data_IF_608680010753
#
_entry.id   IF_608680010753
#
_cell.length_a   1.000
_cell.length_b   1.000
_cell.length_c   1.000
_cell.angle_alpha   90.00
_cell.angle_beta   90.00
_cell.angle_gamma   90.00
#
_symmetry.space_group_name_H-M   'P 1'
#
loop_
_entity.id
_entity.type
_entity.pdbx_description
1 polymer ?
#
# COMPACT_ATOMS: atom_id res chain seq x y z
N UNK A 1 -9.14 63.59 -9.19
CA UNK A 1 -8.15 62.77 -9.47
C UNK A 1 -7.67 62.21 -8.45
N UNK A 2 -7.72 60.83 -8.09
CA UNK A 2 -7.00 59.46 -8.36
C UNK A 2 -5.56 59.62 -8.34
N UNK A 3 -4.87 59.04 -7.28
CA UNK A 3 -5.14 57.18 -6.92
C UNK A 3 -4.09 57.18 -5.63
N UNK A 4 -4.34 55.81 -5.01
CA UNK A 4 -4.33 54.67 -5.15
C UNK A 4 -4.57 54.09 -3.97
N UNK A 5 -5.48 52.75 -3.76
CA UNK A 5 -5.20 52.29 -2.06
C UNK A 5 -3.90 51.19 -3.08
N UNK A 6 -3.28 50.36 -2.14
CA UNK A 6 -2.37 49.36 -2.20
C UNK A 6 -2.66 48.50 -0.81
N UNK A 7 -3.01 47.88 -0.75
CA UNK A 7 -3.45 46.32 -1.22
C UNK A 7 -2.72 45.65 -0.43
N UNK A 8 -2.61 44.98 0.78
CA UNK A 8 -2.34 43.87 1.74
C UNK A 8 -1.74 42.39 0.84
N UNK A 9 -0.61 42.31 0.86
CA UNK A 9 0.51 41.45 0.42
C UNK A 9 -0.50 40.02 1.46
N UNK A 10 -1.41 39.56 1.02
CA UNK A 10 -2.17 37.93 1.43
C UNK A 10 -1.00 37.25 1.11
N UNK A 11 -0.70 36.19 2.17
CA UNK A 11 0.76 35.20 2.38
C UNK A 11 -0.49 34.37 2.08
N UNK A 12 -0.29 33.85 1.07
CA UNK A 12 -0.56 32.07 0.36
C UNK A 12 0.09 31.02 1.64
N UNK A 13 -0.55 30.90 2.44
CA UNK A 13 0.07 29.46 2.97
C UNK A 13 0.16 28.31 2.06
N UNK A 14 0.84 28.30 1.07
CA UNK A 14 0.70 27.05 0.61
C UNK A 14 0.58 25.36 2.18
N UNK A 15 -0.27 24.53 1.69
CA UNK A 15 -1.15 24.03 2.60
C UNK A 15 0.30 22.64 1.91
N UNK A 16 0.77 21.65 2.99
CA UNK A 16 1.46 20.94 2.42
C UNK A 16 0.50 20.09 2.54
N UNK A 17 0.35 19.37 1.82
CA UNK A 17 -0.55 18.38 1.53
C UNK A 17 0.11 17.04 2.38
N UNK A 18 -0.21 16.48 3.52
CA UNK A 18 0.22 15.27 4.71
C UNK A 18 -0.11 13.90 3.52
N UNK A 19 1.10 13.31 2.93
CA UNK A 19 1.22 11.99 2.61
C UNK A 19 0.32 11.08 4.02
N UNK A 20 -0.76 10.88 3.56
CA UNK A 20 -1.63 9.95 4.03
C UNK A 20 -0.69 8.59 4.66
N UNK A 21 -0.42 8.29 5.49
CA UNK A 21 0.48 7.28 6.34
C UNK A 21 -0.27 6.53 6.23
N UNK A 22 0.09 5.50 5.65
CA UNK A 22 -0.50 4.10 5.83
C UNK A 22 -0.42 2.97 6.49
N UNK A 23 -1.20 3.38 7.62
CA UNK A 23 -0.87 2.68 9.18
C UNK A 23 -1.26 1.46 9.14
N UNK A 24 -0.68 0.41 9.50
CA UNK A 24 -0.91 -0.86 9.50
C UNK A 24 -2.05 -1.13 10.70
N UNK A 25 -2.84 -1.94 10.67
CA UNK A 25 -4.04 -1.62 11.62
C UNK A 25 -3.32 -1.99 13.60
N UNK A 26 -3.57 -0.85 14.17
CA UNK A 26 -3.03 -0.79 15.11
C UNK A 26 -3.98 -1.69 16.37
N UNK A 27 -2.73 -2.57 17.15
CA UNK A 27 -3.47 -3.16 17.87
C UNK A 27 -5.04 -3.02 18.54
N UNK A 28 -5.61 -4.21 18.80
CA UNK A 28 -7.10 -3.90 18.35
C UNK A 28 -7.64 -3.39 19.66
N UNK A 29 -8.09 -2.20 20.07
CA UNK A 29 -8.90 -1.92 21.15
C UNK A 29 -10.48 -1.94 20.78
N UNK A 30 -11.15 -2.45 21.58
CA UNK A 30 -12.55 -3.13 21.31
C UNK A 30 -13.65 -1.89 20.86
N UNK A 31 -12.81 -0.61 21.46
CA UNK A 31 -14.09 0.92 21.43
C UNK A 31 -13.31 1.16 19.70
N UNK A 32 -12.55 0.76 18.90
CA UNK A 32 -12.04 1.39 17.60
C UNK A 32 -11.96 0.70 16.68
N UNK A 33 -12.82 -0.79 16.77
CA UNK A 33 -12.59 -1.78 15.82
C UNK A 33 -13.42 -1.47 14.40
N UNK A 34 -14.85 -0.84 14.64
CA UNK A 34 -15.76 -0.40 13.84
C UNK A 34 -15.14 0.85 12.79
N UNK A 35 -14.58 1.63 13.38
CA UNK A 35 -13.48 2.52 12.72
C UNK A 35 -12.66 2.61 12.09
N UNK A 36 -11.95 1.60 12.69
CA UNK A 36 -10.50 1.07 11.68
C UNK A 36 -11.26 0.17 10.64
N UNK A 37 -12.17 -1.15 10.88
CA UNK A 37 -12.85 -1.58 9.37
C UNK A 37 -13.10 -0.59 8.68
N UNK A 38 -13.85 0.01 9.12
CA UNK A 38 -14.43 1.51 7.94
C UNK A 38 -12.92 2.43 7.13
N UNK A 39 -12.20 2.37 7.78
CA UNK A 39 -10.77 2.96 7.29
C UNK A 39 -10.49 2.12 6.35
N UNK A 40 -10.19 0.55 6.51
CA UNK A 40 -9.59 -0.06 5.70
C UNK A 40 -10.37 -0.18 4.57
N UNK A 41 -12.13 -0.69 4.16
CA UNK A 41 -12.71 -0.65 3.39
C UNK A 41 -12.81 0.65 2.75
N UNK A 42 -12.30 1.56 3.28
CA UNK A 42 -12.59 3.10 2.29
C UNK A 42 -10.99 2.64 1.62
N UNK A 43 -10.55 2.30 2.48
CA UNK A 43 -9.05 2.16 1.58
C UNK A 43 -9.02 1.56 0.36
N UNK A 44 -9.58 0.51 0.69
CA UNK A 44 -10.01 -0.34 -0.57
C UNK A 44 -10.68 0.26 -1.91
N UNK A 45 -11.33 1.08 -1.43
CA UNK A 45 -12.05 1.94 -2.95
C UNK A 45 -11.83 3.20 -3.43
N UNK A 46 -10.66 3.83 -2.55
CA UNK A 46 -9.96 4.63 -2.66
C UNK A 46 -8.66 4.31 -3.80
N UNK A 47 -8.32 2.97 -3.86
CA UNK A 47 -7.60 2.68 -4.40
C UNK A 47 -5.73 2.61 -4.56
N UNK A 48 -5.70 4.30 -3.60
CA UNK A 48 -4.57 4.52 -4.02
C UNK A 48 -3.64 3.53 -2.60
N UNK A 49 -4.08 4.05 -1.53
CA UNK A 49 -3.79 3.47 -0.37
C UNK A 49 -3.10 1.79 -0.46
N UNK A 50 -4.06 0.97 -0.93
CA UNK A 50 -3.66 -0.60 -1.04
C UNK A 50 -3.59 -0.53 -2.92
N UNK A 51 -3.14 0.01 -3.72
CA UNK A 51 -2.97 -0.30 -5.16
C UNK A 51 -2.12 -1.69 -5.18
N UNK A 52 -1.48 -1.81 -4.36
CA UNK A 52 -0.11 -3.13 -4.90
C UNK A 52 -1.11 -3.86 -3.80
N UNK A 53 -2.86 -4.27 -3.28
CA UNK A 53 -2.94 -5.56 -2.80
C UNK A 53 -3.70 -6.24 -3.85
N UNK A 54 -3.29 -7.48 -4.26
CA UNK A 54 -3.81 -8.56 -5.39
C UNK A 54 -5.41 -8.52 -4.62
N UNK A 55 -6.71 -8.96 -5.75
CA UNK A 55 -7.97 -9.47 -5.39
C UNK A 55 -7.75 -10.63 -4.19
N UNK A 56 -7.14 -11.29 -4.02
CA UNK A 56 -7.36 -12.52 -3.47
C UNK A 56 -6.84 -11.66 -2.14
N UNK A 57 -6.01 -11.03 -1.51
CA UNK A 57 -5.61 -10.66 -0.77
C UNK A 57 -6.30 -9.51 -0.31
N UNK A 58 -6.88 -8.93 -0.30
CA UNK A 58 -8.21 -7.72 -0.42
C UNK A 58 -9.83 -8.71 0.18
N UNK A 59 -10.25 -10.19 -0.53
CA UNK A 59 -10.40 -10.75 0.11
C UNK A 59 -10.62 -11.23 1.01
N UNK A 60 -9.77 -11.73 1.40
CA UNK A 60 -8.50 -12.35 3.13
C UNK A 60 -9.15 -11.50 3.95
N UNK A 61 -8.23 -10.12 2.99
CA UNK A 61 -8.85 -9.14 4.59
C UNK A 61 -9.89 -8.81 5.26
N UNK A 62 -10.97 -9.12 4.36
CA UNK A 62 -12.60 -8.70 4.34
C UNK A 62 -13.03 -9.62 4.99
N UNK A 63 -12.35 -10.84 4.85
CA UNK A 63 -12.82 -12.09 5.46
C UNK A 63 -12.51 -12.17 7.38
N UNK A 64 -11.20 -11.86 6.94
CA UNK A 64 -11.05 -11.79 8.15
C UNK A 64 -11.51 -10.74 9.29
N UNK A 65 -11.54 -9.12 8.74
CA UNK A 65 -12.72 -8.07 9.53
C UNK A 65 -13.60 -8.81 9.82
N UNK A 66 -14.58 -9.56 9.22
CA UNK A 66 -16.31 -10.46 9.50
C UNK A 66 -16.31 -10.95 9.80
N UNK A 67 -14.86 -12.46 10.42
CA UNK A 67 -15.08 -13.18 11.48
C UNK A 67 -14.53 -12.28 12.95
N UNK A 68 -13.79 -11.21 12.81
CA UNK A 68 -13.44 -10.48 13.90
C UNK A 68 -14.74 -9.73 14.11
N UNK A 69 -15.65 -9.10 13.68
CA UNK A 69 -16.64 -8.60 14.25
C UNK A 69 -17.69 -9.38 14.63
N UNK A 70 -17.86 -10.70 13.91
CA UNK A 70 -18.64 -12.01 14.70
C UNK A 70 -18.40 -12.11 15.55
N UNK A 71 -16.80 -12.12 16.09
CA UNK A 71 -16.50 -12.27 17.76
C UNK A 71 -16.65 -11.40 18.75
N UNK A 72 -16.19 -10.09 18.03
CA UNK A 72 -16.31 -8.78 19.50
C UNK A 72 -17.89 -8.45 19.18
N UNK A 73 -18.39 -8.59 18.38
CA UNK A 73 -20.09 -8.19 18.69
C UNK A 73 -20.83 -8.92 19.97
N UNK A 74 -20.54 -9.64 20.04
CA UNK A 74 -21.14 -10.62 21.10
C UNK A 74 -21.13 -10.09 22.21
N UNK A 75 -19.22 -10.57 22.57
CA UNK A 75 -18.42 -9.86 23.65
C UNK A 75 -18.66 -8.73 23.96
N UNK A 76 -18.49 -8.22 22.95
CA UNK A 76 -18.26 -6.24 22.83
C UNK A 76 -17.21 -6.22 23.88
N UNK A 77 -16.27 -6.73 24.28
CA UNK A 77 -14.72 -6.02 24.95
C UNK A 77 -13.71 -7.54 24.67
N UNK A 78 -12.95 -7.34 24.49
CA UNK A 78 -11.71 -8.42 23.92
C UNK A 78 -11.36 -9.25 25.77
N UNK A 79 -11.67 -8.60 26.77
CA UNK A 79 -11.57 -8.78 28.07
C UNK A 79 -12.18 -10.23 28.61
N UNK A 80 -13.44 -9.72 27.64
CA UNK A 80 -14.57 -10.56 28.01
C UNK A 80 -14.89 -12.00 26.81
N UNK A 81 -13.97 -12.10 25.99
CA UNK A 81 -13.77 -13.37 25.22
C UNK A 81 -13.10 -14.63 25.80
N UNK A 82 -13.46 -15.61 25.35
CA UNK A 82 -12.71 -16.68 25.89
C UNK A 82 -11.01 -17.13 25.33
N UNK A 83 -10.25 -17.49 25.89
CA UNK A 83 -8.82 -17.69 25.74
C UNK A 83 -8.97 -18.09 24.49
N UNK A 84 -9.92 -19.27 23.85
CA UNK A 84 -9.94 -19.43 22.30
C UNK A 84 -9.72 -18.51 20.83
N UNK A 85 -11.10 -17.91 21.45
CA UNK A 85 -11.80 -16.56 21.05
C UNK A 85 -10.93 -15.68 20.71
N UNK A 86 -10.04 -15.34 22.11
CA UNK A 86 -8.59 -14.01 21.35
C UNK A 86 -7.66 -14.58 20.95
N UNK A 87 -7.25 -16.02 21.06
CA UNK A 87 -6.19 -16.57 20.07
C UNK A 87 -6.80 -16.64 18.77
N UNK A 88 -8.00 -16.57 18.23
CA UNK A 88 -9.00 -16.48 16.98
C UNK A 88 -8.83 -14.98 16.70
N UNK A 89 -9.26 -14.22 17.34
CA UNK A 89 -9.00 -13.03 17.14
C UNK A 89 -7.57 -12.49 16.88
N UNK A 90 -7.05 -12.70 17.73
CA UNK A 90 -5.38 -12.12 17.18
C UNK A 90 -4.86 -12.65 15.87
N UNK A 91 -4.87 -14.14 15.83
CA UNK A 91 -4.50 -14.69 14.83
C UNK A 91 -5.07 -13.76 13.32
N UNK A 92 -6.46 -13.47 13.55
CA UNK A 92 -7.53 -12.92 12.39
C UNK A 92 -6.40 -11.22 12.14
N UNK A 93 -6.18 -10.30 13.59
CA UNK A 93 -5.10 -9.52 13.18
C UNK A 93 -4.22 -9.62 12.62
N UNK A 94 -3.53 -10.54 13.23
CA UNK A 94 -1.94 -10.73 12.47
C UNK A 94 -1.97 -10.91 10.66
N UNK A 95 -2.72 -11.69 10.02
CA UNK A 95 -3.58 -12.13 8.94
C UNK A 95 -3.71 -10.41 7.81
N UNK A 96 -4.48 -9.83 8.65
CA UNK A 96 -4.77 -7.62 8.76
C UNK A 96 -3.31 -7.65 8.46
N UNK A 97 -2.47 -7.65 9.17
CA UNK A 97 -1.35 -6.77 9.62
C UNK A 97 -0.77 -6.88 8.75
N UNK A 98 -0.24 -8.44 8.61
CA UNK A 98 0.77 -8.94 8.07
C UNK A 98 0.73 -8.41 6.20
N UNK A 99 -0.93 -8.65 5.48
CA UNK A 99 -1.30 -8.37 4.25
C UNK A 99 -1.04 -6.51 4.00
N UNK A 100 -1.12 -5.99 5.33
CA UNK A 100 -1.72 -4.56 5.24
C UNK A 100 0.28 -3.93 4.78
N UNK A 101 0.47 -4.11 5.82
CA UNK A 101 2.31 -4.33 5.74
C UNK A 101 2.84 -3.75 4.30
N UNK A 102 2.99 -5.52 4.06
CA UNK A 102 3.24 -6.33 2.85
C UNK A 102 3.02 -4.97 1.68
N UNK A 103 1.82 -4.34 1.24
CA UNK A 103 1.13 -3.51 0.82
C UNK A 103 1.83 -2.23 0.98
N UNK A 104 2.36 -2.06 2.05
CA UNK A 104 2.89 -0.69 2.38
C UNK A 104 3.89 -0.93 1.84
N UNK A 105 4.74 -1.41 2.45
CA UNK A 105 6.35 -1.71 1.56
C UNK A 105 6.15 -1.92 0.16
N UNK A 106 5.73 -2.78 -0.68
CA UNK A 106 5.48 -2.75 -1.79
C UNK A 106 5.28 -1.37 -2.41
N UNK A 107 4.61 -0.01 -2.01
CA UNK A 107 4.38 0.52 -2.34
C UNK A 107 5.44 2.20 -2.07
N UNK A 108 6.15 1.79 -1.23
CA UNK A 108 7.04 3.01 -0.96
C UNK A 108 7.67 2.83 -2.53
N UNK A 109 8.43 4.13 -2.45
CA UNK A 109 8.81 4.69 -3.79
C UNK A 109 10.53 4.48 -3.39
N UNK A 110 11.09 4.21 -4.42
CA UNK A 110 12.52 3.95 -4.72
C UNK A 110 13.10 4.95 -5.86
N UNK A 111 14.00 6.19 -5.50
CA UNK A 111 14.39 6.92 -6.63
C UNK A 111 16.21 6.05 -7.12
N UNK A 112 15.84 6.08 -8.29
CA UNK A 112 17.58 5.80 -8.93
C UNK A 112 18.27 7.08 -8.87
N UNK A 113 19.15 7.52 -9.33
CA UNK A 113 20.14 8.40 -9.69
C UNK A 113 20.77 7.52 -10.95
N UNK A 114 20.34 7.88 -11.91
CA UNK A 114 21.60 7.47 -13.20
C UNK A 114 21.58 8.22 -14.10
N UNK A 115 23.07 8.33 -14.52
CA UNK A 115 24.19 9.12 -15.56
C UNK A 115 23.68 8.17 -17.04
N UNK A 116 23.06 8.87 -17.88
CA UNK A 116 23.13 8.46 -19.26
C UNK A 116 24.28 8.51 -19.98
N UNK A 117 25.04 7.70 -20.24
CA UNK A 117 26.13 7.41 -21.10
C UNK A 117 26.40 8.65 -22.23
N UNK A 118 27.63 9.36 -22.30
CA UNK A 118 27.88 10.54 -23.02
C UNK A 118 26.85 12.11 -22.45
N UNK A 119 26.55 12.28 -21.08
CA UNK A 119 25.23 13.55 -20.68
C UNK A 119 26.05 13.11 -19.46
N UNK A 120 26.65 14.86 -19.64
CA UNK A 120 27.02 15.55 -18.01
C UNK A 120 25.38 15.77 -17.11
N UNK A 121 24.22 15.53 -17.75
CA UNK A 121 22.96 15.64 -16.71
C UNK A 121 22.73 14.34 -15.94
N UNK A 122 22.61 14.18 -14.50
CA UNK A 122 22.16 13.28 -14.16
C UNK A 122 20.55 13.21 -14.12
N UNK A 123 20.09 12.01 -14.50
CA UNK A 123 18.91 11.75 -14.57
C UNK A 123 18.02 11.04 -12.86
N UNK A 124 17.14 10.92 -12.51
CA UNK A 124 16.35 10.27 -10.90
C UNK A 124 15.14 9.53 -11.91
N UNK A 125 15.38 8.43 -11.70
CA UNK A 125 14.21 7.53 -12.24
C UNK A 125 13.34 6.97 -10.62
N UNK A 126 11.86 7.26 -10.60
CA UNK A 126 11.48 6.94 -9.57
C UNK A 126 10.62 5.86 -9.43
N UNK A 127 10.43 4.67 -8.93
CA UNK A 127 9.05 3.60 -9.12
C UNK A 127 8.86 3.29 -7.64
N UNK A 128 7.56 2.20 -7.16
CA UNK A 128 7.04 1.83 -6.42
C UNK A 128 8.72 0.30 -6.16
N UNK A 129 8.51 -0.30 -4.80
CA UNK A 129 9.39 -1.24 -5.19
C UNK A 129 8.55 -2.69 -5.94
N UNK A 130 7.17 -2.38 -5.81
CA UNK A 130 6.66 -3.70 -6.24
C UNK A 130 6.59 -3.48 -8.14
N UNK A 131 6.61 -2.16 -8.50
CA UNK A 131 6.88 -1.80 -9.40
C UNK A 131 8.05 -2.28 -10.29
N UNK A 132 9.24 -1.89 -9.84
CA UNK A 132 10.39 -2.37 -9.64
C UNK A 132 10.58 -4.07 -9.78
N UNK A 133 9.84 -4.43 -9.13
CA UNK A 133 10.01 -6.40 -8.94
C UNK A 133 9.54 -6.72 -10.36
N UNK A 134 8.45 -6.06 -10.53
CA UNK A 134 7.88 -6.25 -11.88
C UNK A 134 8.36 -5.90 -13.01
N UNK A 135 9.58 -5.03 -12.95
CA UNK A 135 10.13 -4.61 -14.55
C UNK A 135 11.39 -5.67 -14.38
N UNK A 136 11.28 -5.75 -13.27
CA UNK A 136 12.90 -7.24 -12.79
C UNK A 136 12.51 -8.28 -13.71
N UNK A 137 11.33 -9.00 -13.14
CA UNK A 137 10.98 -10.01 -13.77
C UNK A 137 10.45 -10.55 -14.97
N UNK A 138 10.33 -8.89 -15.71
CA UNK A 138 9.66 -8.80 -17.01
C UNK A 138 10.67 -8.75 -18.00
N UNK A 139 11.82 -8.61 -17.32
CA UNK A 139 13.09 -8.32 -18.05
C UNK A 139 13.81 -10.14 -17.77
N UNK A 140 14.21 -10.56 -16.70
CA UNK A 140 14.28 -11.92 -17.03
C UNK A 140 13.22 -12.76 -17.72
N UNK A 141 12.10 -12.77 -17.91
CA UNK A 141 11.44 -13.59 -18.81
C UNK A 141 11.75 -12.97 -20.34
N UNK A 142 11.86 -11.83 -20.66
CA UNK A 142 12.40 -11.41 -22.01
C UNK A 142 13.82 -11.89 -22.16
N UNK A 143 14.67 -12.67 -21.45
CA UNK A 143 16.09 -12.81 -21.51
C UNK A 143 16.17 -14.53 -21.55
N UNK A 144 14.83 -14.52 -20.94
CA UNK A 144 15.01 -16.27 -20.87
C UNK A 144 14.25 -16.64 -22.48
N UNK A 145 13.46 -15.77 -22.85
CA UNK A 145 13.06 -15.90 -23.99
C UNK A 145 13.49 -15.83 -25.35
N UNK A 146 14.43 -14.93 -25.06
CA UNK A 146 15.64 -14.83 -25.87
C UNK A 146 16.52 -15.81 -26.25
N UNK A 147 16.99 -16.30 -25.23
CA UNK A 147 17.82 -17.70 -24.91
C UNK A 147 17.26 -18.63 -25.45
N UNK A 148 15.99 -19.10 -25.21
CA UNK A 148 15.23 -20.60 -25.70
C UNK A 148 15.01 -20.21 -27.21
N UNK A 149 14.93 -19.38 -27.65
CA UNK A 149 14.90 -18.46 -29.15
C UNK A 149 15.89 -19.10 -29.79
N UNK A 150 17.73 -18.89 -29.26
CA UNK A 150 18.70 -18.88 -30.06
C UNK A 150 19.13 -20.42 -29.97
N UNK A 151 18.39 -21.21 -28.83
CA UNK A 151 18.97 -22.42 -28.94
C UNK A 151 18.12 -23.66 -29.76
N UNK A 152 17.56 -22.86 -31.21
CA UNK A 152 17.05 -23.43 -32.38
C UNK A 152 17.53 -23.24 -33.41
N UNK A 153 19.03 -23.61 -33.85
CA UNK A 153 19.87 -23.32 -34.95
C UNK A 153 19.28 -24.33 -36.05
N UNK A 154 18.39 -24.92 -35.76
CA UNK A 154 17.98 -26.35 -36.68
C UNK A 154 16.30 -26.54 -37.21
N UNK A 155 16.19 -25.60 -37.68
CA UNK A 155 14.60 -25.38 -38.11
C UNK A 155 14.53 -25.05 -39.64
N UNK A 156 15.07 -26.32 -40.86
CA UNK A 156 15.15 -26.49 -42.00
C UNK A 156 15.67 -25.60 -42.63
#
# INVERSE_FOLDING_TARGET
MKCSLLLFPGLFLAASAFAADQMPMREIQATGFDQQRAAIVEGFADGERYAEIEPEQKTKVLAALDRMEQTLGPAGSIERLSPEAKVALYNDQEVINTILTDAQEASREVCKRNRTVNSRLKNSECHTVAEWERRRERAREMAERARGNVSDPAGK
#
